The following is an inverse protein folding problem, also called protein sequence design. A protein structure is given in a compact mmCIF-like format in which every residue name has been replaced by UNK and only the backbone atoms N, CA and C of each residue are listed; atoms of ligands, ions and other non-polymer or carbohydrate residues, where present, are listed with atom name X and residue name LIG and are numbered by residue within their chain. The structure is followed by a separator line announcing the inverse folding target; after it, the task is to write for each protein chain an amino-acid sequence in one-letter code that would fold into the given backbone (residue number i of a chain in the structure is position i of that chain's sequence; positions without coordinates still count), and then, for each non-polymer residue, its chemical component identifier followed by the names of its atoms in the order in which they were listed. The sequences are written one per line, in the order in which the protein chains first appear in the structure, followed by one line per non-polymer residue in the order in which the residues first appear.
data_IF_399547365371
#
_entry.id   IF_399547365371
#
_cell.length_a   1.000
_cell.length_b   1.000
_cell.length_c   1.000
_cell.angle_alpha   90.00
_cell.angle_beta   90.00
_cell.angle_gamma   90.00
#
_symmetry.space_group_name_H-M   'P 1'
#
loop_
_entity.id
_entity.type
_entity.pdbx_description
1 polymer ?
#
# COMPACT_ATOMS: atom_id res chain seq x y z
N UNK A 1 -6.14 18.05 15.31
CA UNK A 1 -5.89 17.61 13.89
C UNK A 1 -5.83 16.28 13.89
N UNK A 2 -5.51 15.80 12.39
CA UNK A 2 -6.12 14.63 12.22
C UNK A 2 -4.36 13.93 11.52
N UNK A 3 -4.50 12.58 11.41
CA UNK A 3 -3.12 12.16 10.57
C UNK A 3 -3.90 11.56 9.43
N UNK A 4 -3.34 12.49 8.27
CA UNK A 4 -3.57 12.23 6.93
C UNK A 4 -2.22 11.15 6.21
N UNK A 5 -2.98 10.04 5.66
CA UNK A 5 -2.02 8.68 5.10
C UNK A 5 -2.31 8.97 3.85
N UNK A 6 -0.84 8.77 3.10
CA UNK A 6 -1.10 9.00 1.44
C UNK A 6 -0.34 7.67 1.15
N UNK A 7 -0.45 7.25 -0.43
CA UNK A 7 0.29 5.93 -0.58
C UNK A 7 1.63 6.78 -1.72
N UNK A 8 2.04 7.98 -1.55
CA UNK A 8 3.00 8.56 -2.40
C UNK A 8 3.68 9.78 -1.46
N UNK A 9 4.98 9.74 -1.70
CA UNK A 9 5.31 11.17 -1.32
C UNK A 9 5.47 12.08 -1.94
N UNK A 10 4.99 11.88 -3.39
CA UNK A 10 4.21 13.01 -4.33
C UNK A 10 2.67 13.88 -3.32
N UNK A 11 1.93 13.02 -3.62
CA UNK A 11 0.46 13.59 -3.02
C UNK A 11 0.53 14.23 -1.57
N UNK A 12 1.83 14.10 -0.46
CA UNK A 12 1.83 14.68 0.62
C UNK A 12 2.68 16.11 0.03
N UNK A 13 3.33 15.88 -0.65
CA UNK A 13 3.34 17.37 -1.22
C UNK A 13 2.52 18.38 -1.97
N UNK A 14 1.59 17.76 -2.33
CA UNK A 14 0.59 18.52 -3.08
C UNK A 14 -0.38 19.00 -1.89
N UNK A 15 -0.88 18.07 -1.01
CA UNK A 15 -1.42 17.76 0.36
C UNK A 15 -1.02 19.15 0.62
N UNK A 16 0.41 19.06 0.91
CA UNK A 16 0.80 21.07 1.71
C UNK A 16 0.49 22.17 0.94
N UNK A 17 1.05 21.89 -0.80
CA UNK A 17 1.15 22.80 -1.51
C UNK A 17 -0.38 23.27 -1.44
N UNK A 18 -1.22 22.41 -1.66
CA UNK A 18 -2.32 23.34 -1.92
C UNK A 18 -3.06 23.54 0.28
N UNK A 19 -3.09 22.99 0.74
CA UNK A 19 -3.24 23.56 2.11
C UNK A 19 -2.28 24.83 2.96
N UNK A 20 -1.05 25.44 1.74
CA UNK A 20 -0.16 26.22 2.50
C UNK A 20 -1.45 27.52 2.01
N UNK A 21 -2.40 27.59 1.02
CA UNK A 21 -2.87 28.13 0.79
C UNK A 21 -3.89 28.89 1.78
N UNK A 22 -4.13 27.96 2.93
CA UNK A 22 -5.06 28.34 3.67
C UNK A 22 -4.14 28.82 5.06
N UNK A 23 -4.94 29.55 5.98
CA UNK A 23 -4.58 30.36 7.10
C UNK A 23 -5.32 29.55 8.20
N UNK A 24 -4.52 28.43 8.73
CA UNK A 24 -5.02 26.90 9.06
C UNK A 24 -3.90 26.14 9.49
N UNK A 25 -4.22 25.83 10.62
CA UNK A 25 -3.04 24.92 11.47
C UNK A 25 -2.71 23.59 10.19
N UNK A 26 -1.95 22.70 9.85
CA UNK A 26 -1.90 22.06 9.25
C UNK A 26 -2.00 20.59 9.79
N UNK A 27 -3.00 19.79 9.18
CA UNK A 27 -2.59 18.48 9.42
C UNK A 27 -1.24 17.21 9.52
N UNK A 28 -1.02 16.64 10.19
CA UNK A 28 0.14 15.95 9.60
C UNK A 28 -0.35 14.95 8.94
N UNK A 29 1.02 14.51 7.74
CA UNK A 29 0.56 14.02 6.36
C UNK A 29 2.13 12.98 6.89
N UNK A 30 1.55 11.69 7.12
CA UNK A 30 2.73 10.53 5.94
C UNK A 30 2.46 9.46 5.27
N UNK A 31 3.47 8.90 5.16
CA UNK A 31 3.63 8.20 4.01
C UNK A 31 2.86 6.67 4.52
N UNK A 32 1.92 5.56 3.53
CA UNK A 32 1.75 4.39 4.21
C UNK A 32 2.67 3.43 4.44
N UNK A 33 3.80 3.32 3.96
CA UNK A 33 5.05 2.65 4.82
C UNK A 33 5.30 2.89 5.91
N UNK A 34 5.33 4.21 6.61
CA UNK A 34 5.95 5.03 7.68
C UNK A 34 4.42 4.49 8.91
N UNK A 35 3.45 4.78 8.33
CA UNK A 35 2.53 4.41 9.31
C UNK A 35 2.21 2.94 9.42
N UNK A 36 2.35 2.19 8.25
CA UNK A 36 2.54 0.88 8.62
C UNK A 36 3.89 0.44 9.73
N UNK A 37 4.89 0.93 9.16
CA UNK A 37 5.92 0.73 10.49
C UNK A 37 5.99 1.33 11.77
N UNK A 38 4.67 2.37 11.85
CA UNK A 38 4.29 3.01 13.43
C UNK A 38 3.05 2.17 14.37
N UNK A 39 2.63 1.35 13.26
CA UNK A 39 1.28 1.23 13.68
C UNK A 39 0.87 -0.84 13.89
N UNK A 40 2.37 -1.47 13.41
CA UNK A 40 2.44 -2.53 13.71
C UNK A 40 2.93 -2.67 15.38
N UNK A 41 1.59 -2.81 15.89
CA UNK A 41 1.59 -3.10 17.09
C UNK A 41 1.81 -4.16 17.78
N UNK A 42 2.80 -4.94 18.67
CA UNK A 42 2.16 -5.74 19.66
C UNK A 42 1.89 -5.55 20.98
N UNK A 43 1.00 -5.94 21.56
CA UNK A 43 0.38 -5.41 23.05
C UNK A 43 1.20 -4.17 23.52
N UNK A 44 0.23 -2.93 22.28
CA UNK A 44 0.33 -1.56 22.30
C UNK A 44 1.83 -1.41 22.50
N UNK A 45 2.43 -2.01 22.29
CA UNK A 45 4.02 -1.35 21.99
C UNK A 45 4.50 -1.46 20.64
N UNK A 46 5.47 -0.81 19.80
CA UNK A 46 5.81 -1.42 19.01
C UNK A 46 6.86 -2.41 18.76
N UNK A 47 5.49 -3.67 17.35
CA UNK A 47 6.64 -4.48 17.22
C UNK A 47 7.70 -5.04 16.75
N UNK A 48 8.65 -5.80 17.51
CA UNK A 48 10.16 -5.88 16.93
C UNK A 48 9.56 -6.53 15.97
N UNK A 49 11.34 -6.75 15.12
CA UNK A 49 11.33 -7.37 14.00
C UNK A 49 10.77 -9.05 13.73
N UNK A 50 10.95 -9.45 15.14
CA UNK A 50 10.32 -10.97 15.41
C UNK A 50 8.71 -11.34 15.52
N UNK A 51 8.46 -10.13 15.95
CA UNK A 51 7.02 -9.84 16.31
C UNK A 51 6.52 -9.25 14.90
N UNK A 52 6.93 -8.78 14.30
CA UNK A 52 6.06 -8.24 12.76
C UNK A 52 6.36 -9.66 11.93
N UNK A 53 6.87 -10.58 12.04
CA UNK A 53 7.58 -11.91 11.00
C UNK A 53 6.06 -12.73 11.69
N UNK A 54 5.95 -12.76 12.90
CA UNK A 54 4.61 -13.46 13.29
C UNK A 54 3.37 -13.38 12.32
N UNK A 55 3.26 -11.70 13.69
CA UNK A 55 2.22 -11.30 12.90
C UNK A 55 1.98 -10.97 11.36
N UNK A 56 2.86 -11.02 10.63
CA UNK A 56 2.36 -11.14 9.44
C UNK A 56 2.26 -12.68 9.00
N UNK A 57 2.54 -13.76 9.52
CA UNK A 57 2.37 -15.23 9.21
C UNK A 57 0.66 -15.20 9.53
N UNK A 58 0.30 -14.58 10.95
CA UNK A 58 -0.97 -14.67 11.34
C UNK A 58 -2.13 -14.14 10.37
N UNK A 59 -1.44 -12.87 9.89
CA UNK A 59 -2.20 -12.01 8.78
C UNK A 59 -2.08 -13.02 7.57
N UNK A 60 -1.24 -13.64 6.80
CA UNK A 60 -1.22 -14.49 6.02
C UNK A 60 -2.15 -16.01 5.88
N UNK A 61 -2.16 -16.32 7.51
CA UNK A 61 -3.22 -17.52 7.12
C UNK A 61 -4.67 -16.81 7.72
N UNK A 62 -4.84 -15.87 7.85
CA UNK A 62 -6.53 -14.76 8.31
C UNK A 62 -6.30 -14.88 7.26
N UNK A 63 -5.57 -14.61 5.70
CA UNK A 63 -6.17 -14.13 4.49
C UNK A 63 -5.95 -15.20 3.62
N UNK A 64 -6.18 -16.26 3.68
CA UNK A 64 -6.74 -17.33 2.99
C UNK A 64 -7.51 -17.60 2.25
N UNK A 65 -8.96 -17.23 2.85
CA UNK A 65 -10.38 -16.94 2.38
C UNK A 65 -10.82 -15.86 1.64
N UNK A 66 -9.65 -14.57 1.65
CA UNK A 66 -9.86 -13.56 1.47
C UNK A 66 -11.02 -13.25 -0.42
N UNK A 67 -10.77 -14.51 -1.04
CA UNK A 67 -11.79 -14.69 -2.08
C UNK A 67 -12.87 -14.28 -1.65
N UNK A 68 -13.29 -15.13 -1.11
CA UNK A 68 -15.18 -15.50 -0.60
C UNK A 68 -15.27 -14.55 0.06
N UNK A 69 -14.24 -13.55 1.30
CA UNK A 69 -14.54 -12.44 1.70
C UNK A 69 -14.79 -11.29 1.36
N UNK A 70 -13.97 -10.78 0.33
CA UNK A 70 -13.82 -9.94 -0.63
C UNK A 70 -14.39 -9.54 -2.06
N UNK A 71 -14.98 -10.59 -2.48
CA UNK A 71 -15.81 -11.55 -3.65
C UNK A 71 -14.58 -11.47 -4.81
N UNK A 72 -13.59 -11.28 -4.68
CA UNK A 72 -12.16 -11.13 -5.81
C UNK A 72 -11.79 -12.54 -5.83
N UNK A 73 -11.73 -12.58 -7.33
CA UNK A 73 -11.56 -13.83 -7.86
C UNK A 73 -10.65 -14.93 -7.42
N UNK A 74 -10.13 -16.17 -7.28
CA UNK A 74 -8.54 -16.40 -7.57
C UNK A 74 -8.01 -16.18 -8.33
N UNK A 75 -8.15 -16.23 -9.64
CA UNK A 75 -7.20 -15.83 -10.77
C UNK A 75 -6.52 -14.12 -10.33
N UNK A 76 -7.26 -13.10 -10.05
CA UNK A 76 -6.62 -11.92 -9.51
C UNK A 76 -5.94 -12.02 -8.51
N UNK A 77 -5.73 -13.13 -7.26
CA UNK A 77 -4.61 -13.11 -6.64
C UNK A 77 -3.16 -14.32 -7.20
N UNK A 78 -3.67 -14.73 -8.25
CA UNK A 78 -2.54 -15.53 -9.13
C UNK A 78 -1.95 -14.56 -9.78
N UNK A 79 -2.60 -13.47 -10.69
CA UNK A 79 -2.33 -12.33 -11.17
C UNK A 79 -1.28 -11.51 -10.33
N UNK A 80 -1.65 -11.05 -9.20
CA UNK A 80 -1.07 -10.67 -8.25
C UNK A 80 0.12 -10.63 -7.99
N UNK A 81 0.72 -12.18 -7.73
CA UNK A 81 1.53 -12.80 -7.29
C UNK A 81 2.48 -13.13 -8.57
N UNK A 82 2.03 -12.93 -9.68
CA UNK A 82 3.13 -12.59 -10.90
C UNK A 82 3.00 -11.57 -11.87
N UNK A 83 2.75 -10.58 -11.10
CA UNK A 83 2.12 -9.24 -11.36
C UNK A 83 3.81 -8.72 -12.30
N UNK A 84 4.96 -8.70 -11.83
CA UNK A 84 6.26 -8.13 -12.18
C UNK A 84 6.49 -8.63 -13.73
N UNK A 85 6.26 -9.88 -13.84
CA UNK A 85 6.15 -10.58 -15.36
C UNK A 85 4.99 -9.30 -16.30
N UNK A 86 4.14 -9.29 -15.93
CA UNK A 86 2.98 -8.64 -16.63
C UNK A 86 2.95 -7.52 -16.92
N UNK A 87 3.70 -6.51 -15.92
CA UNK A 87 3.70 -5.26 -15.53
C UNK A 87 5.37 -5.01 -16.64
N UNK A 88 6.16 -5.89 -16.52
CA UNK A 88 7.74 -5.73 -17.43
C UNK A 88 7.31 -5.93 -18.74
N UNK A 89 6.24 -7.09 -19.40
CA UNK A 89 5.60 -7.42 -20.76
C UNK A 89 4.76 -5.89 -20.99
N UNK A 90 3.83 -5.16 -20.28
CA UNK A 90 3.27 -3.99 -20.42
C UNK A 90 4.53 -2.64 -21.13
N UNK A 91 5.42 -2.63 -19.98
CA UNK A 91 6.41 -1.80 -20.16
C UNK A 91 7.49 -2.27 -21.57
N UNK A 92 7.23 -3.34 -21.79
CA UNK A 92 7.93 -3.80 -22.99
C UNK A 92 7.28 -3.33 -24.38
N UNK A 93 6.25 -3.48 -24.22
CA UNK A 93 4.90 -3.16 -25.20
C UNK A 93 5.04 -1.57 -25.52
N UNK A 94 5.13 -0.77 -24.51
CA UNK A 94 5.04 0.66 -24.62
C UNK A 94 6.34 1.08 -24.65
N UNK A 95 7.16 0.65 -24.83
CA UNK A 95 8.69 0.80 -25.20
C UNK A 95 8.74 1.00 -26.57
N UNK A 96 7.99 -0.50 -27.51
CA UNK A 96 8.00 -1.33 -28.75
C UNK A 96 6.77 -0.10 -29.46
N UNK A 97 6.04 0.44 -29.06
CA UNK A 97 4.73 1.22 -29.38
C UNK A 97 3.94 0.12 -30.45
N UNK A 98 3.44 -0.95 -29.75
CA UNK A 98 3.40 -1.95 -30.46
C UNK A 98 1.51 -2.30 -29.73
N UNK A 99 0.62 -2.59 -30.55
CA UNK A 99 -0.87 -2.79 -29.86
C UNK A 99 -0.44 -4.69 -29.93
N UNK A 100 -1.81 -4.68 -28.88
CA UNK A 100 -1.78 -6.45 -28.63
C UNK A 100 -3.02 -7.29 -29.26
N UNK A 101 -3.25 -6.38 -30.98
CA UNK A 101 -4.01 -6.51 -31.44
C UNK A 101 -3.77 -8.15 -32.29
#
# INVERSE_FOLDING_TARGET
MKLRIFSSSRQIREYYNQKKQQNALLDSAIHIGEFLDKVCLSNFHKASSYESLLLMQEACLKSKDLEKKLGISVEFFAFLKNNEYLFSFFKELSLEKKSIE
#
